data_IF_063516177325
#
_entry.id   IF_063516177325
#
_cell.length_a   1.000
_cell.length_b   1.000
_cell.length_c   1.000
_cell.angle_alpha   90.00
_cell.angle_beta   90.00
_cell.angle_gamma   90.00
#
_symmetry.space_group_name_H-M   'P 1'
#
loop_
_entity.id
_entity.type
_entity.pdbx_description
1 polymer ?
#
# COMPACT_ATOMS: atom_id res chain seq x y z
N UNK A 1 6.24 15.10 4.34
CA UNK A 1 7.07 14.85 5.16
C UNK A 1 6.68 12.84 5.41
N UNK A 2 8.11 12.01 4.66
CA UNK A 2 7.69 11.05 4.29
C UNK A 2 7.87 10.54 5.96
N UNK A 3 6.77 10.16 6.42
CA UNK A 3 6.37 9.27 7.72
C UNK A 3 6.77 7.96 7.54
N UNK A 4 8.26 7.78 8.54
CA UNK A 4 8.79 6.57 7.95
C UNK A 4 7.77 5.48 9.17
N UNK A 5 7.14 4.90 8.27
CA UNK A 5 6.33 4.13 9.07
C UNK A 5 7.24 2.71 9.40
N UNK A 6 7.65 1.95 10.34
CA UNK A 6 8.00 1.13 11.10
C UNK A 6 7.14 -0.51 11.27
N UNK A 7 7.60 -1.70 10.54
CA UNK A 7 6.82 -2.87 10.39
C UNK A 7 6.55 -3.07 12.17
N UNK A 8 5.26 -3.18 12.85
CA UNK A 8 5.13 -4.12 14.27
C UNK A 8 5.48 -5.28 14.10
N UNK A 9 5.70 -6.04 13.70
CA UNK A 9 5.71 -7.61 13.40
C UNK A 9 7.60 -7.65 13.41
N UNK A 10 8.36 -6.91 12.69
CA UNK A 10 9.65 -7.12 12.88
C UNK A 10 10.68 -6.00 13.23
N UNK A 11 10.11 -4.83 13.54
CA UNK A 11 10.82 -3.42 13.77
C UNK A 11 11.74 -2.69 12.85
N UNK A 12 11.20 -3.58 11.61
CA UNK A 12 12.02 -2.73 10.40
C UNK A 12 11.21 -1.60 9.38
N UNK A 13 12.01 -0.68 9.11
CA UNK A 13 11.53 0.20 8.16
C UNK A 13 10.76 -0.10 6.96
N UNK A 14 9.33 0.40 6.98
CA UNK A 14 8.51 0.17 5.66
C UNK A 14 9.17 0.61 4.80
N UNK A 15 8.85 -0.24 3.28
CA UNK A 15 9.46 0.51 1.82
C UNK A 15 8.21 1.13 1.33
N UNK A 16 8.00 2.77 0.91
CA UNK A 16 6.64 2.95 0.19
C UNK A 16 6.64 2.36 -1.35
N UNK A 17 5.37 1.42 -1.39
CA UNK A 17 5.44 0.92 -3.11
C UNK A 17 4.79 1.89 -3.42
N UNK A 18 4.00 1.95 -3.35
CA UNK A 18 2.91 3.24 -3.84
C UNK A 18 2.57 4.73 -3.27
N UNK A 19 2.07 5.57 -3.56
CA UNK A 19 1.44 6.62 -3.02
C UNK A 19 1.02 5.88 -1.71
N UNK A 20 0.84 6.04 -0.63
CA UNK A 20 -0.10 5.67 0.83
C UNK A 20 -0.06 4.31 0.91
N UNK A 21 0.73 3.09 0.26
CA UNK A 21 1.09 1.90 0.54
C UNK A 21 2.44 1.39 0.86
N UNK A 22 2.27 0.73 1.63
CA UNK A 22 3.90 0.26 2.44
C UNK A 22 3.99 -1.11 2.71
N UNK A 23 5.05 -1.64 1.98
CA UNK A 23 5.37 -2.95 2.27
C UNK A 23 6.26 -2.90 2.72
N UNK A 24 6.62 -4.38 3.93
CA UNK A 24 7.95 -4.86 4.82
C UNK A 24 7.81 -6.13 3.89
N UNK A 25 9.14 -6.55 4.07
CA UNK A 25 9.65 -8.06 3.90
C UNK A 25 8.93 -9.21 4.18
N UNK A 26 8.81 -8.82 5.90
CA UNK A 26 8.16 -10.31 6.71
C UNK A 26 6.87 -10.48 6.32
N UNK A 27 5.82 -10.13 4.76
CA UNK A 27 4.84 -10.40 4.74
C UNK A 27 3.85 -8.89 5.43
N UNK A 28 3.87 -7.83 5.73
CA UNK A 28 3.39 -6.97 6.97
C UNK A 28 2.97 -6.18 5.65
N UNK A 29 1.82 -5.33 5.12
CA UNK A 29 1.82 -4.37 4.50
C UNK A 29 0.86 -3.28 5.21
N UNK A 30 0.92 -1.57 4.78
CA UNK A 30 0.19 -0.72 5.58
C UNK A 30 -0.37 0.04 4.10
N UNK A 31 -1.59 0.50 4.39
CA UNK A 31 -2.57 1.22 3.06
C UNK A 31 -3.23 2.40 3.99
N UNK A 32 -2.99 3.60 3.73
CA UNK A 32 -4.06 4.75 4.56
C UNK A 32 -4.76 4.64 4.55
N UNK A 33 -6.19 3.89 3.67
CA UNK A 33 -7.28 3.95 4.14
C UNK A 33 -7.63 2.39 4.65
N UNK A 34 -6.58 1.12 5.28
CA UNK A 34 -6.68 0.46 5.49
C UNK A 34 -5.89 -0.47 7.09
N UNK A 35 -5.12 0.31 7.08
CA UNK A 35 -3.90 0.24 8.22
C UNK A 35 -3.11 -0.58 7.84
N UNK A 36 -3.04 -1.67 9.15
CA UNK A 36 -1.75 -3.16 8.34
C UNK A 36 -2.33 -3.84 8.24
N UNK A 37 -2.54 -5.32 7.10
CA UNK A 37 -2.52 -6.30 7.23
C UNK A 37 -1.60 -7.15 6.52
N UNK A 38 -1.87 -8.63 6.33
CA UNK A 38 -0.71 -9.37 6.45
C UNK A 38 -1.16 -9.41 4.38
N UNK A 39 0.20 -9.74 3.76
CA UNK A 39 0.06 -9.99 2.39
C UNK A 39 -0.19 -11.47 1.94
N UNK A 40 -1.76 -12.28 1.24
CA UNK A 40 -1.14 -13.28 1.13
C UNK A 40 -0.85 -13.30 -0.74
N UNK A 41 -0.73 -14.33 -0.89
CA UNK A 41 -0.05 -14.87 -2.76
C UNK A 41 -1.18 -14.28 -3.68
N UNK A 42 -2.33 -14.30 -3.39
CA UNK A 42 -3.48 -14.16 -4.45
C UNK A 42 -3.35 -12.32 -4.65
N UNK A 43 -3.20 -11.60 -3.75
CA UNK A 43 -3.33 -10.48 -3.97
C UNK A 43 -2.24 -9.55 -4.87
N UNK A 44 -2.60 -8.96 -5.42
CA UNK A 44 -2.02 -7.87 -6.80
C UNK A 44 -1.81 -6.62 -6.11
N UNK A 45 -1.00 -5.99 -6.33
CA UNK A 45 -1.03 -4.29 -5.93
C UNK A 45 -0.86 -3.63 -7.22
N UNK A 46 -2.10 -2.41 -7.35
CA UNK A 46 -2.28 -2.19 -9.03
C UNK A 46 -2.28 -0.62 -8.70
N UNK A 47 -1.71 0.19 -9.53
CA UNK A 47 -2.72 1.36 -9.84
C UNK A 47 -3.70 1.59 -10.96
N UNK A 48 -4.85 2.50 -10.52
CA UNK A 48 -5.88 2.94 -11.50
C UNK A 48 -5.76 3.91 -11.43
N UNK A 49 -5.92 4.32 -12.74
CA UNK A 49 -6.76 5.96 -13.00
C UNK A 49 -7.93 6.15 -13.11
N UNK A 50 -8.52 6.79 -12.14
CA UNK A 50 -9.80 6.90 -11.80
C UNK A 50 -10.36 8.61 -12.38
N UNK A 51 -11.21 9.11 -13.25
CA UNK A 51 -11.49 10.35 -13.71
C UNK A 51 -12.49 11.03 -12.31
N UNK A 52 -12.01 12.37 -11.57
CA UNK A 52 -12.59 12.34 -10.63
C UNK A 52 -12.64 14.10 -10.94
N UNK A 53 -14.13 13.91 -11.57
CA UNK A 53 -14.81 15.45 -12.40
C UNK A 53 -13.77 15.57 -13.60
N UNK A 54 -13.08 17.12 -13.77
CA UNK A 54 -12.33 17.42 -14.80
C UNK A 54 -10.63 16.40 -14.81
N UNK A 55 -10.59 16.49 -13.61
CA UNK A 55 -9.00 15.61 -12.93
C UNK A 55 -8.77 13.92 -13.18
N UNK A 56 -7.85 13.71 -13.82
CA UNK A 56 -7.52 12.11 -13.56
C UNK A 56 -6.50 12.06 -12.52
N UNK A 57 -6.75 11.21 -11.58
CA UNK A 57 -6.44 10.71 -10.45
C UNK A 57 -5.62 9.38 -10.10
N UNK A 58 -4.51 9.38 -9.75
CA UNK A 58 -4.11 7.84 -9.90
C UNK A 58 -4.19 7.41 -8.08
N UNK A 59 -5.15 6.16 -8.40
CA UNK A 59 -5.04 5.63 -6.45
C UNK A 59 -4.56 4.08 -6.93
N UNK A 60 -3.82 3.70 -5.52
CA UNK A 60 -3.52 2.33 -4.95
C UNK A 60 -4.82 1.38 -5.00
N UNK A 61 -4.81 0.07 -5.41
CA UNK A 61 -5.84 -0.59 -5.73
C UNK A 61 -5.17 -1.74 -5.47
N UNK A 62 -5.57 -2.86 -4.62
CA UNK A 62 -5.41 -4.31 -4.39
C UNK A 62 -6.93 -4.62 -5.23
N UNK A 63 -5.86 -5.96 -5.76
CA UNK A 63 -6.79 -6.61 -6.44
C UNK A 63 -6.42 -8.21 -6.51
N UNK A 64 -7.27 -9.11 -5.96
CA UNK A 64 -7.29 -10.84 -5.98
C UNK A 64 -7.21 -11.50 -7.55
N UNK A 65 -6.57 -12.43 -7.55
CA UNK A 65 -6.35 -13.60 -8.71
C UNK A 65 -7.90 -14.37 -8.58
#
# INVERSE_FOLDING_TARGET
MSSKRVCPNCGRKMKQQFIGLFHCKCGLSWKRDIGFFERTPNMVFALERIQAGKKVKQVPVIRYK
#
